data_IF_162325139942
#
_entry.id   IF_162325139942
#
_cell.length_a   1.000
_cell.length_b   1.000
_cell.length_c   1.000
_cell.angle_alpha   90.00
_cell.angle_beta   90.00
_cell.angle_gamma   90.00
#
_symmetry.space_group_name_H-M   'P 1'
#
loop_
_entity.id
_entity.type
_entity.pdbx_description
1 polymer ?
#
# COMPACT_ATOMS: atom_id res chain seq x y z
N UNK A 1 -29.06 0.18 32.20
CA UNK A 1 -29.74 0.34 30.43
C UNK A 1 -28.85 1.51 29.68
N UNK A 2 -27.54 0.67 29.49
CA UNK A 2 -26.77 1.36 28.37
C UNK A 2 -26.42 0.03 27.44
N UNK A 3 -27.41 0.06 26.31
CA UNK A 3 -26.43 -0.39 25.06
C UNK A 3 -25.34 -0.32 24.40
N UNK A 4 -24.49 -1.05 24.18
CA UNK A 4 -23.36 -1.40 22.96
C UNK A 4 -22.73 0.25 22.53
N UNK A 5 -21.51 0.89 22.63
CA UNK A 5 -20.58 0.53 21.03
C UNK A 5 -19.09 -0.36 21.76
N UNK A 6 -19.60 -1.31 21.05
CA UNK A 6 -18.42 -2.44 20.93
C UNK A 6 -18.12 -1.72 19.47
N UNK A 7 -18.08 -0.85 19.31
CA UNK A 7 -17.16 -0.76 17.70
C UNK A 7 -15.83 -1.91 18.13
N UNK A 8 -16.05 -2.94 17.37
CA UNK A 8 -15.11 -4.37 16.88
C UNK A 8 -14.80 -3.39 15.67
N UNK A 9 -13.37 -2.71 16.16
CA UNK A 9 -12.46 -2.46 15.12
C UNK A 9 -12.09 -4.03 14.32
N UNK A 10 -12.66 -3.49 13.28
CA UNK A 10 -12.57 -4.44 11.82
C UNK A 10 -11.48 -4.59 11.74
N UNK A 11 -10.54 -5.59 11.68
CA UNK A 11 -9.33 -6.24 11.70
C UNK A 11 -8.88 -5.74 10.44
N UNK A 12 -9.11 -4.36 9.37
CA UNK A 12 -8.37 -3.89 8.34
C UNK A 12 -6.91 -3.56 8.33
N UNK A 13 -6.50 -5.40 8.18
CA UNK A 13 -5.41 -5.25 7.31
C UNK A 13 -5.47 -5.61 5.81
N UNK A 14 -5.91 -4.36 5.33
CA UNK A 14 -5.43 -3.58 3.93
C UNK A 14 -3.97 -2.92 3.84
N UNK A 15 -3.27 -3.03 5.04
CA UNK A 15 -1.76 -2.60 4.35
C UNK A 15 -0.76 -3.44 4.65
N UNK A 16 -0.29 -3.72 3.45
CA UNK A 16 1.09 -4.43 2.78
C UNK A 16 2.00 -3.76 2.56
N UNK A 17 2.94 -4.41 3.13
CA UNK A 17 4.59 -4.21 2.83
C UNK A 17 5.49 -5.19 2.38
N UNK A 18 6.35 -4.18 1.14
CA UNK A 18 6.70 -5.07 0.14
C UNK A 18 7.99 -5.05 0.49
N UNK A 19 9.20 -5.70 -0.40
CA UNK A 19 10.69 -5.29 0.03
C UNK A 19 11.06 -5.73 -1.78
N UNK A 20 11.95 -5.06 -2.31
CA UNK A 20 12.74 -4.91 -3.86
C UNK A 20 13.61 -5.45 -3.31
N UNK A 21 13.78 -6.77 -4.08
CA UNK A 21 14.39 -7.83 -4.17
C UNK A 21 15.05 -7.90 -5.73
N UNK A 22 14.76 -7.00 -6.35
CA UNK A 22 15.21 -7.22 -7.94
C UNK A 22 15.16 -5.88 -8.50
N UNK A 23 16.18 -4.87 -8.84
CA UNK A 23 16.09 -3.36 -9.42
C UNK A 23 14.87 -3.68 -10.50
N UNK A 24 14.13 -2.72 -10.46
CA UNK A 24 13.15 -3.04 -11.78
C UNK A 24 13.01 -1.49 -11.99
N UNK A 25 12.38 -0.50 -13.09
CA UNK A 25 11.91 0.78 -13.11
C UNK A 25 10.59 0.94 -13.20
N UNK A 26 10.27 2.02 -12.41
CA UNK A 26 9.33 2.76 -12.06
C UNK A 26 9.01 4.50 -11.86
N UNK A 27 8.19 5.10 -12.32
CA UNK A 27 7.99 6.71 -12.13
C UNK A 27 7.56 6.47 -10.84
N UNK A 28 8.51 7.36 -10.30
CA UNK A 28 8.36 8.45 -8.87
C UNK A 28 7.79 9.90 -9.39
N UNK A 29 6.74 10.18 -8.38
CA UNK A 29 6.26 11.13 -8.24
C UNK A 29 5.50 11.71 -6.93
N UNK A 30 5.66 12.69 -6.87
CA UNK A 30 4.92 13.90 -5.65
C UNK A 30 3.30 13.86 -5.62
N UNK A 31 2.25 12.92 -4.96
CA UNK A 31 1.10 13.08 -4.78
C UNK A 31 0.38 14.14 -4.70
N UNK A 32 -0.58 14.63 -5.53
CA UNK A 32 -1.46 15.92 -5.74
C UNK A 32 -2.41 15.46 -4.46
N UNK A 33 -3.03 17.12 -4.12
CA UNK A 33 -4.11 16.78 -3.39
C UNK A 33 -5.35 16.74 -3.68
N UNK A 34 -5.93 15.24 -3.06
CA UNK A 34 -7.35 14.82 -3.51
C UNK A 34 -7.91 14.73 -2.42
N UNK A 35 -9.54 14.17 -2.47
CA UNK A 35 -10.16 13.99 -1.55
C UNK A 35 -10.50 14.91 0.04
N UNK A 36 -10.23 16.04 -0.24
CA UNK A 36 -9.42 16.97 0.94
C UNK A 36 -8.49 16.77 1.65
N UNK A 37 -7.87 16.07 1.14
CA UNK A 37 -6.22 15.88 1.64
C UNK A 37 -5.08 16.53 1.13
N UNK A 38 -4.05 17.09 2.00
CA UNK A 38 -3.19 17.74 1.45
C UNK A 38 -2.01 17.26 0.85
N UNK A 39 -2.67 15.82 0.37
CA UNK A 39 -1.41 15.03 -0.99
C UNK A 39 -0.20 14.77 -0.29
N UNK A 40 0.87 15.31 -1.14
CA UNK A 40 2.55 15.66 -0.82
C UNK A 40 3.45 14.42 -0.65
N UNK A 41 3.16 12.95 -0.42
CA UNK A 41 3.59 11.79 -0.66
C UNK A 41 4.43 11.83 -1.36
N UNK A 42 5.72 10.93 -1.45
CA UNK A 42 6.07 10.18 -2.88
C UNK A 42 5.30 8.87 -2.92
N UNK A 43 5.21 9.28 -4.56
CA UNK A 43 4.48 7.99 -4.98
C UNK A 43 4.93 6.95 -6.15
N UNK A 44 5.30 6.06 -6.18
CA UNK A 44 5.60 5.22 -7.16
C UNK A 44 4.92 4.57 -7.92
N UNK A 45 4.80 4.82 -9.28
CA UNK A 45 3.70 3.71 -10.28
C UNK A 45 4.82 2.74 -10.76
N UNK A 46 4.22 2.07 -10.47
CA UNK A 46 4.85 0.40 -11.13
C UNK A 46 4.35 0.16 -12.34
N UNK A 47 5.71 -0.67 -13.69
CA UNK A 47 5.30 -0.77 -14.48
C UNK A 47 4.48 -2.34 -14.95
N UNK A 48 4.07 -3.15 -13.98
CA UNK A 48 3.03 -4.46 -13.64
C UNK A 48 2.30 -4.10 -12.34
N UNK A 49 1.64 -5.28 -12.43
CA UNK A 49 0.67 -4.91 -10.88
C UNK A 49 1.53 -5.84 -9.90
N UNK A 50 1.18 -5.90 -8.91
CA UNK A 50 1.89 -5.92 -7.32
C UNK A 50 1.93 -7.92 -7.71
N UNK A 51 1.21 -8.40 -7.83
CA UNK A 51 0.73 -9.80 -8.61
C UNK A 51 1.94 -10.12 -9.04
N UNK A 52 2.10 -9.49 -10.11
CA UNK A 52 2.75 -9.50 -11.30
C UNK A 52 4.18 -9.68 -10.99
N UNK A 53 5.11 -8.67 -9.99
CA UNK A 53 6.39 -8.52 -9.54
C UNK A 53 6.22 -9.36 -8.78
N UNK A 54 5.51 -9.98 -7.73
CA UNK A 54 5.65 -11.07 -7.14
C UNK A 54 6.16 -12.44 -7.73
N UNK A 55 4.57 -12.88 -8.37
CA UNK A 55 4.87 -14.15 -9.63
C UNK A 55 6.36 -13.89 -9.87
N UNK A 56 7.01 -12.76 -10.33
CA UNK A 56 8.07 -13.02 -11.37
C UNK A 56 9.29 -12.17 -10.57
N UNK A 57 8.83 -12.49 -9.17
CA UNK A 57 10.19 -12.16 -8.23
C UNK A 57 11.30 -10.96 -8.26
N UNK A 58 10.96 -9.88 -8.43
CA UNK A 58 10.51 -8.85 -8.41
C UNK A 58 10.42 -7.59 -6.84
N UNK A 59 9.71 -8.41 -6.37
CA UNK A 59 9.31 -7.88 -4.99
C UNK A 59 8.89 -8.83 -3.73
N UNK A 60 9.13 -9.18 -2.72
CA UNK A 60 8.20 -10.30 -1.91
C UNK A 60 7.47 -9.45 -0.81
N UNK A 61 6.18 -9.85 -0.28
CA UNK A 61 5.64 -9.60 0.81
C UNK A 61 6.93 -9.49 2.31
N UNK A 62 6.68 -8.65 2.83
CA UNK A 62 7.15 -8.70 4.43
C UNK A 62 5.98 -8.95 5.68
N UNK A 63 5.71 -9.88 6.05
CA UNK A 63 5.22 -10.35 7.13
C UNK A 63 5.77 -9.25 8.69
N UNK A 64 5.03 -8.66 8.99
CA UNK A 64 4.99 -7.90 10.34
C UNK A 64 4.39 -8.64 11.41
#
# INVERSE_FOLDING_TARGET
MSQFFKVSILKLNKYHVYEVVKPFEGLEGKTAPWFDQPGGGIQYKMPKTIKELINEGYIRKVEK
#
